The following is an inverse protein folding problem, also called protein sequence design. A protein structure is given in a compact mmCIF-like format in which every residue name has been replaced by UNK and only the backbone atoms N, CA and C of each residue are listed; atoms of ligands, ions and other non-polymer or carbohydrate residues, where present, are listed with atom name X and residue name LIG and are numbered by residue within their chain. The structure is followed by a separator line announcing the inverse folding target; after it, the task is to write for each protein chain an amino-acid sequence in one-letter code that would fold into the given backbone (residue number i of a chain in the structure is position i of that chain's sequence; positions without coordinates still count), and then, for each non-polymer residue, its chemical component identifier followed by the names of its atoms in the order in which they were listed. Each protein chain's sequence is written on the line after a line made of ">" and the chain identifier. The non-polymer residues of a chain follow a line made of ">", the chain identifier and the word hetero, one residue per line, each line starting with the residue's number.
data_IF_832200374552
#
_entry.id   IF_832200374552
#
_cell.length_a   1.000
_cell.length_b   1.000
_cell.length_c   1.000
_cell.angle_alpha   90.00
_cell.angle_beta   90.00
_cell.angle_gamma   90.00
#
_symmetry.space_group_name_H-M   'P 1'
#
loop_
_entity.id
_entity.type
_entity.pdbx_description
1 polymer ?
#
# COMPACT_ATOMS: atom_id res chain seq x y z
N UNK A 1 -15.12 -15.27 4.19
CA UNK A 1 -15.50 -14.94 2.75
C UNK A 1 -17.03 -14.97 2.95
N UNK A 2 -17.05 -15.88 2.96
CA UNK A 2 -19.00 -15.85 2.73
C UNK A 2 -19.94 -14.53 3.32
N UNK A 3 -19.21 -14.16 4.68
CA UNK A 3 -19.98 -13.07 5.55
C UNK A 3 -19.54 -11.56 4.71
N UNK A 4 -18.16 -11.79 4.73
CA UNK A 4 -17.56 -10.58 3.98
C UNK A 4 -18.72 -10.12 2.55
N UNK A 5 -18.46 -11.40 1.50
CA UNK A 5 -19.03 -11.43 0.86
C UNK A 5 -20.81 -11.47 0.26
N UNK A 6 -21.57 -11.35 1.44
CA UNK A 6 -22.71 -11.06 1.73
C UNK A 6 -23.04 -9.46 2.35
N UNK A 7 -22.23 -9.05 2.62
CA UNK A 7 -21.89 -7.86 3.26
C UNK A 7 -21.56 -6.49 2.27
N UNK A 8 -20.57 -7.00 1.25
CA UNK A 8 -20.09 -6.49 -0.06
C UNK A 8 -21.45 -6.44 -0.84
N UNK A 9 -22.20 -7.30 -0.98
CA UNK A 9 -23.37 -7.28 -1.80
C UNK A 9 -24.48 -6.10 -1.37
N UNK A 10 -25.02 -6.18 0.36
CA UNK A 10 -25.58 -5.52 0.63
C UNK A 10 -24.75 -3.86 0.77
N UNK A 11 -23.68 -3.76 0.70
CA UNK A 11 -22.89 -2.42 0.91
C UNK A 11 -23.47 -1.96 -0.56
N UNK A 12 -23.02 -2.49 -1.43
CA UNK A 12 -23.37 -2.35 -3.37
C UNK A 12 -24.70 -1.86 -3.53
N UNK A 13 -25.83 -2.18 -2.63
CA UNK A 13 -27.02 -2.24 -2.99
C UNK A 13 -27.42 -1.15 -1.69
N UNK A 14 -26.99 -0.47 -1.08
CA UNK A 14 -26.95 0.63 0.06
C UNK A 14 -27.31 2.26 -1.18
N UNK A 15 -27.91 3.23 -0.35
CA UNK A 15 -27.82 4.31 -0.72
C UNK A 15 -26.73 4.87 -0.96
N UNK A 16 -25.98 5.20 0.33
CA UNK A 16 -24.33 5.77 0.31
C UNK A 16 -24.19 4.86 -0.82
N UNK A 17 -23.82 3.41 -1.88
CA UNK A 17 -22.82 3.29 -2.75
C UNK A 17 -23.82 3.70 -3.80
N UNK A 18 -24.78 4.10 -4.03
CA UNK A 18 -25.26 4.52 -4.99
C UNK A 18 -25.23 6.18 -5.11
N UNK A 19 -25.08 7.01 -4.32
CA UNK A 19 -24.57 8.61 -3.94
C UNK A 19 -23.25 8.61 -4.63
N UNK A 20 -22.25 7.50 -4.08
CA UNK A 20 -20.76 7.40 -4.61
C UNK A 20 -20.56 7.59 -6.16
N UNK A 21 -21.44 6.51 -6.58
CA UNK A 21 -21.67 6.03 -7.86
C UNK A 21 -22.34 7.00 -9.18
N UNK A 22 -23.03 7.44 -8.55
CA UNK A 22 -23.49 8.91 -9.16
C UNK A 22 -22.82 9.89 -9.24
N UNK A 23 -22.76 10.11 -8.19
CA UNK A 23 -20.87 11.46 -8.09
C UNK A 23 -19.74 11.12 -8.78
N UNK A 24 -19.48 9.82 -9.16
CA UNK A 24 -18.74 9.30 -9.57
C UNK A 24 -18.82 9.11 -11.56
N UNK A 25 -20.09 9.10 -11.71
CA UNK A 25 -20.63 9.75 -13.23
C UNK A 25 -20.75 10.53 -13.65
N UNK A 26 -21.13 12.10 -12.49
CA UNK A 26 -21.03 13.20 -13.10
C UNK A 26 -19.64 13.50 -12.87
N UNK A 27 -18.78 13.39 -12.37
CA UNK A 27 -17.24 13.23 -12.69
C UNK A 27 -16.51 13.25 -13.47
N UNK A 28 -17.45 11.96 -14.63
CA UNK A 28 -17.03 11.53 -16.14
C UNK A 28 -17.25 12.31 -17.07
N UNK A 29 -18.77 13.55 -17.03
CA UNK A 29 -18.98 14.51 -17.77
C UNK A 29 -18.11 15.89 -17.23
N UNK A 30 -18.30 16.57 -15.90
CA UNK A 30 -17.74 17.22 -15.35
C UNK A 30 -17.34 17.08 -14.47
N UNK A 31 -16.09 17.82 -14.12
CA UNK A 31 -15.19 17.76 -13.29
C UNK A 31 -15.06 19.49 -12.52
N UNK A 32 -15.29 19.25 -11.33
CA UNK A 32 -15.61 20.50 -10.67
C UNK A 32 -13.97 20.79 -10.12
N UNK A 33 -13.47 21.93 -11.32
CA UNK A 33 -12.18 22.57 -11.23
C UNK A 33 -12.69 24.24 -10.36
N UNK A 34 -11.40 24.61 -9.82
CA UNK A 34 -11.84 25.68 -9.07
C UNK A 34 -11.91 26.32 -9.90
N UNK A 35 -12.77 27.66 -9.65
CA UNK A 35 -12.29 28.77 -10.82
C UNK A 35 -10.81 29.60 -11.07
N UNK A 36 -10.33 29.74 -12.48
CA UNK A 36 -9.29 29.98 -13.11
C UNK A 36 -8.29 28.75 -13.20
N UNK A 37 -8.30 27.91 -12.98
CA UNK A 37 -8.09 26.29 -13.37
C UNK A 37 -8.30 26.15 -14.92
N UNK A 38 -9.37 26.79 -15.46
CA UNK A 38 -9.66 26.03 -17.06
C UNK A 38 -8.21 26.97 -17.57
N UNK A 39 -7.49 25.98 -18.10
CA UNK A 39 -6.20 26.28 -19.08
C UNK A 39 -5.48 25.19 -18.72
N UNK A 40 -4.93 24.87 -17.63
CA UNK A 40 -3.34 24.91 -16.65
C UNK A 40 -3.57 23.12 -16.51
N UNK A 41 -3.50 22.15 -17.68
CA UNK A 41 -4.10 20.97 -17.85
C UNK A 41 -2.98 20.04 -16.91
N UNK A 42 -2.36 19.92 -17.45
CA UNK A 42 -0.80 19.53 -17.26
C UNK A 42 0.21 19.99 -16.05
N UNK A 43 0.27 21.13 -16.38
CA UNK A 43 1.39 21.71 -15.53
C UNK A 43 1.16 22.23 -14.40
N UNK A 44 -0.53 22.51 -14.21
CA UNK A 44 -0.89 22.64 -12.92
C UNK A 44 -0.75 21.80 -11.95
N UNK A 45 -0.62 19.89 -12.65
CA UNK A 45 -0.77 18.98 -11.69
C UNK A 45 0.94 18.59 -11.21
N UNK A 46 1.90 19.14 -12.25
CA UNK A 46 2.94 19.31 -11.14
C UNK A 46 3.30 19.40 -10.00
N UNK A 47 3.31 20.49 -9.68
CA UNK A 47 3.36 21.17 -8.39
C UNK A 47 2.93 20.12 -6.91
N UNK A 48 1.74 19.14 -7.14
CA UNK A 48 0.57 18.14 -6.49
C UNK A 48 1.24 16.81 -6.77
N UNK A 49 2.20 16.67 -7.96
CA UNK A 49 3.21 15.24 -8.40
C UNK A 49 4.11 15.25 -7.85
N UNK A 50 4.89 16.31 -7.85
CA UNK A 50 6.28 16.98 -6.55
C UNK A 50 5.86 16.48 -5.69
N UNK A 51 4.93 16.99 -4.92
CA UNK A 51 4.92 17.04 -3.19
C UNK A 51 4.26 15.90 -2.90
N UNK A 52 3.53 14.71 -4.09
CA UNK A 52 3.30 13.11 -3.82
C UNK A 52 4.64 12.42 -3.90
N UNK A 53 5.86 13.18 -4.58
CA UNK A 53 6.94 12.29 -4.80
C UNK A 53 8.07 12.86 -3.35
N UNK A 54 7.95 13.93 -2.92
CA UNK A 54 8.63 14.59 -1.73
C UNK A 54 7.85 13.77 -0.60
N UNK A 55 6.83 13.31 -0.41
CA UNK A 55 6.39 12.60 0.33
C UNK A 55 6.71 11.08 0.05
N UNK A 56 6.22 10.40 -0.40
CA UNK A 56 7.32 9.35 -0.63
C UNK A 56 8.39 9.33 -0.55
N UNK A 57 9.41 10.05 -0.98
CA UNK A 57 11.62 10.05 -0.63
C UNK A 57 11.36 10.31 0.74
N UNK A 58 10.67 10.66 1.79
CA UNK A 58 10.63 11.46 2.74
C UNK A 58 10.07 10.02 3.37
N UNK A 59 9.03 9.57 3.65
CA UNK A 59 8.65 8.28 4.27
C UNK A 59 9.55 7.38 3.74
N UNK A 60 10.08 6.53 2.42
CA UNK A 60 11.44 5.80 2.74
C UNK A 60 12.62 5.99 3.16
N UNK A 61 12.52 7.66 3.54
CA UNK A 61 14.01 8.11 4.07
C UNK A 61 13.52 7.53 5.61
N UNK A 62 12.51 7.85 6.59
CA UNK A 62 12.46 7.07 7.25
C UNK A 62 11.79 5.68 7.92
N UNK A 63 11.92 5.16 6.82
CA UNK A 63 12.10 3.86 6.81
C UNK A 63 13.08 3.18 7.86
N UNK A 64 12.38 2.32 8.81
CA UNK A 64 13.34 1.50 9.79
C UNK A 64 14.94 0.85 9.09
N UNK A 65 16.29 0.74 9.40
CA UNK A 65 17.31 -0.04 9.00
C UNK A 65 17.41 -1.63 8.86
N UNK A 66 17.98 -2.01 7.81
CA UNK A 66 17.73 -3.47 7.95
C UNK A 66 18.00 -4.14 8.91
N UNK A 67 19.25 -3.73 9.90
CA UNK A 67 20.04 -4.58 11.19
C UNK A 67 19.28 -4.36 12.26
N UNK A 68 17.69 -4.11 12.07
CA UNK A 68 16.88 -4.05 13.16
C UNK A 68 16.39 -5.15 13.98
N UNK A 69 15.45 -5.51 15.21
CA UNK A 69 15.47 -6.45 15.79
C UNK A 69 14.65 -7.14 14.66
N UNK A 70 14.61 -8.62 14.40
CA UNK A 70 14.00 -9.53 14.03
C UNK A 70 12.79 -9.49 14.23
N UNK A 71 11.23 -9.54 13.02
CA UNK A 71 9.87 -9.43 13.49
C UNK A 71 9.53 -8.20 14.16
N UNK A 72 10.21 -7.05 14.49
CA UNK A 72 9.38 -6.19 14.77
C UNK A 72 7.96 -5.47 14.38
N UNK A 73 7.18 -6.06 14.64
CA UNK A 73 5.86 -5.54 14.03
C UNK A 73 5.41 -4.22 14.19
N UNK A 74 6.15 -3.59 15.09
CA UNK A 74 5.65 -1.77 15.51
C UNK A 74 6.00 -1.41 13.92
N UNK A 75 7.14 -1.41 13.12
CA UNK A 75 8.03 -1.45 11.29
C UNK A 75 6.76 -1.51 10.76
N UNK A 76 5.80 -2.14 10.58
CA UNK A 76 5.16 -2.49 9.57
C UNK A 76 3.90 -0.91 9.11
N UNK A 77 3.40 -0.68 10.17
CA UNK A 77 2.76 0.56 9.93
C UNK A 77 3.61 1.61 8.99
N UNK A 78 5.05 1.72 9.40
CA UNK A 78 5.93 2.89 8.21
C UNK A 78 6.05 2.27 7.16
N UNK A 79 5.78 0.53 6.93
CA UNK A 79 6.49 0.05 5.41
C UNK A 79 4.68 0.28 5.06
N UNK A 80 3.77 0.20 5.09
CA UNK A 80 2.16 0.56 5.06
C UNK A 80 2.30 2.02 4.35
N UNK A 81 2.56 2.94 5.17
CA UNK A 81 2.67 4.25 4.78
C UNK A 81 3.43 4.64 3.60
N UNK A 82 4.90 3.80 3.71
CA UNK A 82 5.58 3.93 2.23
C UNK A 82 4.87 3.49 0.60
N UNK A 83 3.47 2.10 1.08
CA UNK A 83 3.21 1.69 -0.03
C UNK A 83 2.13 2.51 -0.19
N UNK A 84 1.33 2.94 0.70
CA UNK A 84 0.58 4.47 -0.03
C UNK A 84 0.72 5.44 -0.83
N UNK A 85 1.97 6.20 -0.44
CA UNK A 85 2.71 6.87 -0.56
C UNK A 85 3.32 6.68 -1.68
N UNK A 86 3.65 5.48 -2.24
CA UNK A 86 4.19 5.16 -3.65
C UNK A 86 3.04 4.63 -4.59
N UNK A 87 1.92 4.21 -3.94
CA UNK A 87 0.55 4.07 -5.28
C UNK A 87 0.25 6.02 -5.60
N UNK A 88 0.23 6.34 -4.42
CA UNK A 88 -0.41 8.60 -4.70
C UNK A 88 0.99 8.32 -5.72
N UNK A 89 2.21 8.61 -5.46
CA UNK A 89 3.18 8.93 -6.89
C UNK A 89 3.03 8.20 -8.16
N UNK A 90 2.78 7.34 -8.14
CA UNK A 90 2.23 6.33 -9.44
C UNK A 90 1.21 6.96 -10.11
N UNK A 91 0.28 6.85 -9.37
CA UNK A 91 -1.37 7.65 -9.71
C UNK A 91 -1.25 8.45 -10.13
N UNK A 92 0.05 10.10 -9.33
CA UNK A 92 -0.11 11.11 -9.96
C UNK A 92 0.66 11.27 -10.97
N UNK A 93 1.77 10.14 -11.46
CA UNK A 93 3.14 10.09 -12.22
C UNK A 93 1.53 9.82 -13.62
N UNK A 94 0.72 8.88 -13.55
CA UNK A 94 -0.11 8.13 -14.70
C UNK A 94 -0.83 9.71 -14.85
N UNK A 95 -1.28 10.32 -14.22
CA UNK A 95 -2.19 11.60 -14.85
C UNK A 95 -1.51 12.42 -15.29
N UNK A 96 -0.14 12.95 -14.91
CA UNK A 96 0.30 13.94 -15.56
C UNK A 96 1.29 13.21 -17.01
N UNK A 97 2.10 12.08 -17.04
CA UNK A 97 2.78 11.77 -17.87
C UNK A 97 1.71 11.13 -19.29
N UNK A 98 0.16 10.40 -18.19
CA UNK A 98 -0.59 9.63 -19.55
C UNK A 98 0.26 8.45 -19.56
N UNK A 99 1.60 7.85 -18.86
CA UNK A 99 1.82 6.46 -18.64
C UNK A 99 2.59 5.90 -17.13
N UNK A 100 2.32 4.82 -17.35
CA UNK A 100 2.57 4.02 -16.20
C UNK A 100 3.97 4.33 -15.73
N UNK A 101 4.94 4.33 -14.02
CA UNK A 101 6.06 5.04 -14.12
C UNK A 101 6.66 2.62 -14.21
N UNK A 102 7.27 2.10 -15.20
CA UNK A 102 8.34 0.85 -14.94
C UNK A 102 9.05 0.46 -14.30
N UNK A 103 9.75 1.26 -13.60
CA UNK A 103 10.68 1.76 -12.69
C UNK A 103 10.17 1.59 -11.28
N UNK A 104 9.30 2.13 -10.84
CA UNK A 104 8.53 1.90 -9.59
C UNK A 104 7.52 0.21 -9.31
N UNK A 105 7.47 -0.48 -10.48
CA UNK A 105 6.28 -1.46 -10.44
C UNK A 105 6.81 -2.66 -9.94
N UNK A 106 8.28 -2.80 -9.71
CA UNK A 106 8.71 -3.92 -8.92
C UNK A 106 8.99 -3.48 -7.56
N UNK A 107 8.90 -2.11 -6.87
CA UNK A 107 9.01 -2.05 -5.22
C UNK A 107 7.17 -1.55 -4.93
N UNK A 108 6.53 -1.52 -5.80
CA UNK A 108 5.60 -1.90 -5.44
C UNK A 108 4.44 -3.01 -5.02
N UNK A 109 5.16 -4.02 -6.31
CA UNK A 109 5.37 -5.36 -5.70
C UNK A 109 5.75 -5.87 -4.55
N UNK A 110 6.78 -5.75 -4.37
CA UNK A 110 6.96 -6.16 -2.86
C UNK A 110 6.54 -5.23 -1.84
N UNK A 111 6.35 -4.03 -1.85
CA UNK A 111 4.84 -3.69 -0.63
C UNK A 111 3.89 -4.06 -0.91
N UNK A 112 3.22 -4.65 -2.14
CA UNK A 112 1.78 -5.59 -1.61
C UNK A 112 2.15 -6.67 -1.62
N UNK A 113 3.52 -7.45 -1.35
CA UNK A 113 3.87 -8.61 -1.08
C UNK A 113 4.07 -8.63 0.67
N UNK A 114 4.62 -7.73 1.00
CA UNK A 114 5.19 -7.53 2.32
C UNK A 114 3.72 -7.18 2.64
N UNK A 115 2.70 -6.34 2.58
CA UNK A 115 1.11 -6.43 2.99
C UNK A 115 0.48 -7.59 3.16
N UNK A 116 0.41 -8.59 2.26
CA UNK A 116 -0.02 -9.72 2.44
C UNK A 116 0.42 -10.52 3.35
N UNK A 117 1.85 -10.46 3.00
CA UNK A 117 2.53 -11.66 4.13
C UNK A 117 2.02 -10.92 6.08
N UNK A 118 1.93 -9.49 5.87
CA UNK A 118 1.49 -9.03 7.50
C UNK A 118 0.28 -9.56 7.75
N UNK A 119 -0.86 -9.47 6.82
CA UNK A 119 -1.82 -9.94 7.18
C UNK A 119 -2.52 -11.48 7.47
N UNK A 120 -1.53 -11.90 6.78
CA UNK A 120 -1.14 -13.70 6.54
C UNK A 120 -0.55 -14.12 8.05
N UNK A 121 0.18 -13.17 8.44
CA UNK A 121 0.79 -13.30 9.93
C UNK A 121 -0.05 -13.48 11.06
N UNK A 122 -0.71 -11.80 11.01
CA UNK A 122 -1.79 -11.82 11.83
C UNK A 122 -3.30 -12.64 11.55
N UNK A 123 -3.72 -13.17 10.42
CA UNK A 123 -4.66 -13.74 10.52
C UNK A 123 -4.08 -15.66 11.15
N UNK A 124 -2.80 -15.77 10.85
CA UNK A 124 -2.68 -16.89 11.88
C UNK A 124 -2.32 -16.66 13.20
N UNK A 125 -1.63 -15.41 13.76
CA UNK A 125 -1.57 -15.21 14.84
C UNK A 125 -3.09 -15.17 15.71
N UNK A 126 -3.80 -14.36 15.01
CA UNK A 126 -5.51 -14.62 15.14
C UNK A 126 -6.23 -16.04 15.44
N UNK A 127 -6.04 -16.76 14.66
CA UNK A 127 -6.67 -18.31 14.37
C UNK A 127 -5.76 -18.92 15.56
N UNK A 128 -4.72 -18.68 15.94
CA UNK A 128 -4.02 -19.65 16.97
C UNK A 128 -4.58 -19.31 18.58
N UNK A 129 -5.15 -17.87 18.61
CA UNK A 129 -6.25 -17.88 19.55
C UNK A 129 -7.34 -18.12 19.86
N UNK A 130 -7.99 -19.41 19.07
CA UNK A 130 -9.34 -19.73 18.99
C UNK A 130 -9.47 -20.53 20.27
N UNK A 131 -10.58 -20.68 21.08
CA UNK A 131 -10.30 -21.40 21.87
C UNK A 131 -10.78 -22.77 21.73
N UNK A 132 -10.62 -23.75 22.03
CA UNK A 132 -10.69 -25.36 22.06
C UNK A 132 -9.74 -25.71 20.99
N UNK A 133 -8.50 -25.27 20.20
CA UNK A 133 -7.70 -25.84 19.11
C UNK A 133 -6.98 -26.76 19.87
N UNK A 134 -6.38 -27.66 18.97
CA UNK A 134 -5.33 -28.55 19.51
C UNK A 134 -4.06 -27.79 19.45
N UNK A 135 -3.09 -28.69 20.04
CA UNK A 135 -1.32 -28.10 20.76
C UNK A 135 -1.34 -28.34 19.15
N UNK A 136 -1.11 -29.20 18.56
CA UNK A 136 -0.61 -29.68 17.03
C UNK A 136 -1.04 -28.33 15.67
N UNK A 137 -2.35 -27.92 16.31
CA UNK A 137 -2.88 -27.01 14.76
C UNK A 137 -2.05 -25.54 15.38
N UNK A 138 -2.26 -25.45 16.86
CA UNK A 138 -1.74 -24.11 17.30
C UNK A 138 -0.12 -24.39 16.95
N UNK A 139 1.11 -25.11 17.25
CA UNK A 139 1.90 -25.42 16.79
C UNK A 139 1.96 -24.96 14.80
N UNK A 140 1.11 -25.39 14.22
CA UNK A 140 1.51 -25.80 12.58
C UNK A 140 1.17 -23.81 12.67
N UNK A 141 0.09 -23.40 13.49
CA UNK A 141 -0.10 -21.67 12.90
C UNK A 141 0.98 -20.80 13.45
N UNK A 142 1.58 -21.16 14.77
CA UNK A 142 2.89 -20.46 15.09
C UNK A 142 4.25 -20.68 14.09
N UNK A 143 4.16 -21.69 13.17
CA UNK A 143 5.24 -22.03 12.13
C UNK A 143 4.62 -21.28 11.09
N UNK A 144 3.13 -21.00 10.87
CA UNK A 144 3.01 -20.69 9.19
C UNK A 144 3.04 -18.73 9.75
N UNK A 145 3.25 -18.63 11.63
CA UNK A 145 3.01 -17.06 11.29
C UNK A 145 4.76 -16.82 11.34
N UNK A 146 5.60 -17.40 11.91
CA UNK A 146 6.76 -16.95 11.65
C UNK A 146 6.80 -16.77 9.88
N UNK A 147 6.78 -18.36 9.18
CA UNK A 147 7.11 -18.49 7.81
C UNK A 147 7.04 -16.71 7.28
N UNK A 148 5.53 -16.66 7.44
CA UNK A 148 4.83 -15.14 6.87
C UNK A 148 5.80 -13.71 7.45
N UNK A 149 6.18 -14.08 8.14
CA UNK A 149 7.11 -13.09 9.61
C UNK A 149 8.65 -12.90 8.45
N UNK A 150 8.70 -13.80 8.38
CA UNK A 150 9.99 -14.16 7.10
C UNK A 150 10.28 -13.48 5.69
N UNK A 151 8.36 -13.68 5.20
CA UNK A 151 8.48 -13.45 3.99
C UNK A 151 8.30 -11.51 3.83
N UNK A 152 7.61 -10.89 5.57
CA UNK A 152 7.81 -9.19 5.43
C UNK A 152 9.22 -8.95 5.11
N UNK A 153 10.40 -9.66 6.07
CA UNK A 153 11.35 -9.09 5.74
C UNK A 153 12.60 -9.67 4.58
N UNK A 154 11.86 -10.60 3.56
CA UNK A 154 12.07 -10.73 2.44
C UNK A 154 11.76 -9.67 1.30
N UNK A 155 10.48 -9.37 1.51
CA UNK A 155 10.18 -8.32 0.35
C UNK A 155 10.70 -6.72 1.10
N UNK A 156 10.72 -6.91 2.66
CA UNK A 156 11.12 -5.26 2.46
C UNK A 156 13.33 -5.37 2.26
N UNK A 157 13.52 -6.78 1.58
CA UNK A 157 14.95 -6.79 1.19
C UNK A 157 14.85 -6.26 -0.34
N UNK A 158 13.78 -6.40 -0.74
CA UNK A 158 13.67 -6.68 -2.54
C UNK A 158 13.09 -5.32 -2.53
N UNK A 159 12.33 -4.59 -1.78
CA UNK A 159 12.20 -3.50 -1.76
C UNK A 159 13.71 -2.07 -1.86
N UNK A 160 14.15 -2.58 -0.59
CA UNK A 160 15.27 -1.89 -0.83
C UNK A 160 16.37 -1.90 -1.84
N UNK A 161 16.36 -3.26 -2.43
CA UNK A 161 17.36 -3.80 -4.03
C UNK A 161 17.08 -3.00 -4.61
N UNK A 162 16.02 -2.97 -5.16
CA UNK A 162 14.61 -2.61 -6.18
C UNK A 162 14.32 -0.97 -6.23
N UNK A 163 14.43 0.10 -5.16
CA UNK A 163 14.41 0.89 -4.99
C UNK A 163 15.41 1.81 -5.96
N UNK A 164 14.85 2.49 -7.04
CA UNK A 164 15.61 3.22 -7.98
C UNK A 164 16.52 4.69 -7.27
N UNK A 165 16.02 5.12 -6.06
CA UNK A 165 17.23 5.75 -5.70
C UNK A 165 17.63 5.64 -4.34
N UNK A 166 17.85 4.32 -4.03
CA UNK A 166 18.66 3.84 -3.09
C UNK A 166 20.61 4.23 -3.55
N UNK A 167 20.83 4.40 -4.53
CA UNK A 167 22.13 4.86 -4.83
C UNK A 167 21.93 6.80 -4.52
N UNK A 168 21.08 7.46 -4.47
CA UNK A 168 21.16 8.94 -4.00
C UNK A 168 20.95 8.95 -2.00
N UNK A 169 20.78 8.19 -1.61
CA UNK A 169 20.51 7.80 -0.42
C UNK A 169 21.74 7.29 0.23
N UNK A 170 23.03 7.32 -0.25
CA UNK A 170 24.31 6.21 0.03
C UNK A 170 25.39 7.62 0.13
N UNK A 171 24.66 8.74 -0.45
CA UNK A 171 25.99 9.99 -0.95
C UNK A 171 26.23 10.02 0.96
N UNK A 172 27.51 10.19 1.46
CA UNK A 172 27.66 10.56 2.83
C UNK A 172 27.65 12.17 3.20
#
# INVERSE_FOLDING_TARGET
>A
RTRSHSAALQALGSSRFHAVADAVALLASDVPLAPGTTGRTAEALLEPAERAEQRLLAAVAALPPADTEPYNEAQDAAWHQARLLLRLHRYAHEVVLGAAAPALASCGHALDLHRDAVEAAAAAAAAARTPRIAPATAYALGVLHADQRHEVEAARAVFRETWPYATALTAP
#
